data_IF_543801988983
#
_entry.id   IF_543801988983
#
_cell.length_a   1.000
_cell.length_b   1.000
_cell.length_c   1.000
_cell.angle_alpha   90.00
_cell.angle_beta   90.00
_cell.angle_gamma   90.00
#
_symmetry.space_group_name_H-M   'P 1'
#
loop_
_entity.id
_entity.type
_entity.pdbx_description
1 polymer ?
#
# COMPACT_ATOMS: atom_id res chain seq x y z
N UNK A 1 -14.77 -10.75 -18.47
CA UNK A 1 -14.23 -10.96 -17.07
C UNK A 1 -13.13 -10.09 -17.01
N UNK A 2 -13.07 -9.67 -15.85
CA UNK A 2 -12.27 -8.83 -15.21
C UNK A 2 -11.10 -8.61 -15.05
N UNK A 3 -10.08 -7.85 -15.01
CA UNK A 3 -8.75 -7.71 -14.74
C UNK A 3 -8.23 -6.65 -14.02
N UNK A 4 -7.11 -6.71 -12.85
CA UNK A 4 -6.94 -4.96 -12.47
C UNK A 4 -5.83 -4.94 -13.33
N UNK A 5 -5.50 -3.51 -13.27
CA UNK A 5 -4.53 -2.58 -13.34
C UNK A 5 -3.21 -2.74 -12.60
N UNK A 6 -2.62 -3.08 -13.05
CA UNK A 6 -0.49 -2.51 -12.13
C UNK A 6 0.05 -1.90 -13.21
N UNK A 7 0.77 -1.37 -12.58
CA UNK A 7 1.87 -0.29 -13.34
C UNK A 7 1.52 0.35 -14.80
N UNK A 8 0.26 0.63 -14.66
CA UNK A 8 -0.11 0.88 -16.11
C UNK A 8 -0.67 -0.04 -16.97
N UNK A 9 -0.34 -1.44 -16.72
CA UNK A 9 -0.75 -2.71 -17.36
C UNK A 9 -1.55 -3.57 -17.41
N UNK A 10 -2.58 -3.97 -18.36
CA UNK A 10 -3.44 -5.20 -17.73
C UNK A 10 -3.29 -6.12 -17.36
N UNK A 11 -3.09 -7.05 -16.33
CA UNK A 11 -2.82 -7.83 -15.81
C UNK A 11 -3.91 -9.59 -16.41
N UNK A 12 -4.27 -9.00 -17.29
CA UNK A 12 -5.12 -10.19 -18.32
C UNK A 12 -3.84 -10.28 -19.36
N UNK A 13 -3.89 -9.24 -20.44
CA UNK A 13 -3.44 -9.54 -21.77
C UNK A 13 -1.96 -8.67 -21.65
N UNK A 14 -1.06 -8.44 -20.57
CA UNK A 14 0.12 -7.55 -20.19
C UNK A 14 0.22 -6.17 -21.40
N UNK A 15 -0.50 -5.79 -21.99
CA UNK A 15 -0.93 -4.58 -22.61
C UNK A 15 -0.78 -3.51 -21.91
N UNK A 16 -0.13 -2.37 -22.57
CA UNK A 16 0.04 -0.91 -21.54
C UNK A 16 -2.03 -0.30 -21.76
N UNK A 17 -2.26 0.08 -20.77
CA UNK A 17 -3.27 0.44 -20.67
C UNK A 17 -3.04 2.28 -20.46
N UNK A 18 -4.28 3.16 -21.62
CA UNK A 18 -3.62 4.40 -21.65
C UNK A 18 -4.18 5.21 -20.36
N UNK A 19 -3.34 6.43 -20.15
CA UNK A 19 -3.29 6.87 -18.81
C UNK A 19 -4.88 7.82 -18.93
N UNK A 20 -5.37 8.25 -20.16
CA UNK A 20 -6.98 8.39 -19.94
C UNK A 20 -7.75 7.64 -19.34
N UNK A 21 -7.47 6.15 -19.52
CA UNK A 21 -8.61 5.40 -19.28
C UNK A 21 -8.63 5.29 -18.23
N UNK A 22 -7.12 5.10 -16.99
CA UNK A 22 -6.88 4.48 -15.86
C UNK A 22 -7.15 6.45 -15.04
N UNK A 23 -6.75 7.59 -15.45
CA UNK A 23 -7.44 8.53 -14.76
C UNK A 23 -8.90 8.73 -14.94
N UNK A 24 -9.95 7.86 -15.64
CA UNK A 24 -11.39 7.82 -15.71
C UNK A 24 -11.81 7.00 -14.43
N UNK A 25 -10.75 5.91 -14.28
CA UNK A 25 -10.91 4.61 -13.17
C UNK A 25 -10.06 5.03 -11.79
N UNK A 26 -9.22 6.19 -11.62
CA UNK A 26 -9.08 6.95 -10.92
C UNK A 26 -10.09 7.65 -9.85
N UNK A 27 -10.84 8.58 -10.82
CA UNK A 27 -11.84 9.21 -10.46
C UNK A 27 -13.32 8.30 -9.92
N UNK A 28 -13.40 6.81 -10.20
CA UNK A 28 -14.46 6.27 -10.22
C UNK A 28 -15.95 7.04 -10.62
N UNK A 29 -15.56 7.51 -12.21
CA UNK A 29 -16.60 8.29 -12.94
C UNK A 29 -17.07 7.30 -13.92
N UNK A 30 -16.30 5.91 -14.22
CA UNK A 30 -16.93 5.07 -15.30
C UNK A 30 -15.91 3.90 -14.95
N UNK A 31 -16.88 2.66 -16.04
CA UNK A 31 -16.09 1.52 -15.96
C UNK A 31 -15.49 1.54 -17.08
N UNK A 32 -14.80 1.03 -16.90
CA UNK A 32 -13.35 0.92 -18.65
C UNK A 32 -13.40 -0.48 -18.79
N UNK A 33 -12.74 -0.41 -20.04
CA UNK A 33 -12.70 -2.21 -20.88
C UNK A 33 -11.01 -2.04 -21.43
N UNK A 34 -10.45 -3.32 -21.40
CA UNK A 34 -9.26 -3.02 -21.62
C UNK A 34 -9.64 -3.04 -23.66
N UNK A 35 -8.81 -2.29 -24.16
CA UNK A 35 -8.92 -1.84 -25.40
C UNK A 35 -8.38 -3.35 -26.32
N UNK A 36 -7.17 -4.19 -25.90
CA UNK A 36 -6.54 -4.73 -26.23
C UNK A 36 -7.70 -6.07 -26.18
N UNK A 37 -7.96 -6.37 -25.14
CA UNK A 37 -8.89 -7.81 -24.64
C UNK A 37 -9.97 -7.83 -24.16
N UNK A 38 -10.55 -6.82 -24.33
CA UNK A 38 -12.22 -6.44 -23.61
C UNK A 38 -12.20 -6.64 -22.36
N UNK A 39 -11.72 -7.13 -21.53
CA UNK A 39 -12.00 -6.90 -19.94
C UNK A 39 -11.99 -5.54 -19.46
N UNK A 40 -12.81 -5.87 -18.21
CA UNK A 40 -13.28 -4.51 -17.72
C UNK A 40 -11.97 -4.87 -16.31
N UNK A 41 -11.69 -4.06 -16.47
CA UNK A 41 -10.38 -3.12 -15.58
C UNK A 41 -11.39 -2.37 -14.23
N UNK A 42 -10.35 -2.55 -13.56
CA UNK A 42 -10.46 -1.67 -12.14
C UNK A 42 -9.14 -1.63 -11.47
N UNK A 43 -9.06 -0.48 -10.60
CA UNK A 43 -7.77 0.32 -9.99
C UNK A 43 -7.84 -0.89 -8.50
N UNK A 44 -7.00 -1.68 -8.30
CA UNK A 44 -6.65 -2.34 -7.03
C UNK A 44 -6.44 -1.32 -5.45
N UNK A 45 -7.34 -0.87 -4.65
CA UNK A 45 -7.10 0.06 -3.75
C UNK A 45 -5.92 -0.01 -3.09
N UNK A 46 -5.05 1.22 -3.06
CA UNK A 46 -3.55 1.66 -2.46
C UNK A 46 -3.90 1.02 -1.24
N UNK A 47 -3.45 -0.02 0.16
CA UNK A 47 -3.60 -0.08 1.10
C UNK A 47 -2.70 0.70 1.57
N UNK A 48 -2.91 1.23 2.93
CA UNK A 48 -1.99 2.10 3.77
C UNK A 48 -0.66 1.32 3.77
N UNK A 49 0.33 1.56 4.22
CA UNK A 49 1.33 0.91 4.42
C UNK A 49 0.86 0.54 6.09
N UNK A 50 0.54 -0.25 6.37
CA UNK A 50 0.55 -1.05 7.68
C UNK A 50 1.39 0.09 8.76
N UNK A 51 1.12 0.52 9.74
CA UNK A 51 2.18 0.94 10.46
C UNK A 51 3.35 0.14 11.24
N UNK A 52 4.83 0.45 10.86
CA UNK A 52 5.71 -0.44 11.32
C UNK A 52 5.38 -0.11 12.71
N UNK A 53 5.88 -1.81 13.79
CA UNK A 53 5.65 -1.23 15.31
C UNK A 53 6.18 -0.56 15.83
N UNK A 54 6.02 0.62 16.65
CA UNK A 54 6.36 1.00 17.77
C UNK A 54 8.22 0.53 18.25
N UNK A 55 9.13 0.77 18.60
CA UNK A 55 10.04 0.56 18.62
C UNK A 55 9.75 0.45 20.73
N UNK A 56 9.84 -0.57 21.28
CA UNK A 56 9.41 -0.69 22.14
C UNK A 56 10.14 0.01 23.49
N UNK A 57 9.65 0.86 24.74
CA UNK A 57 10.86 1.82 25.36
C UNK A 57 11.71 0.59 26.49
N UNK A 58 12.90 1.25 25.66
CA UNK A 58 14.15 0.91 26.60
C UNK A 58 13.85 1.13 28.00
N UNK A 59 13.86 0.51 28.73
CA UNK A 59 13.65 0.62 30.70
C UNK A 59 15.13 1.05 30.63
N UNK A 60 15.52 1.83 30.89
CA UNK A 60 16.29 3.06 31.95
C UNK A 60 16.79 1.74 33.25
N UNK A 61 17.75 0.95 33.18
CA UNK A 61 17.79 0.34 34.11
C UNK A 61 18.50 1.25 35.22
N UNK A 62 18.19 1.15 36.05
CA UNK A 62 17.84 2.19 37.53
C UNK A 62 19.41 2.12 37.82
N UNK A 63 19.91 3.10 38.42
CA UNK A 63 21.18 3.49 39.53
C UNK A 63 20.92 2.71 40.70
N UNK A 64 22.16 1.82 40.99
CA UNK A 64 22.15 1.52 42.45
C UNK A 64 21.96 2.56 43.84
N UNK A 65 21.17 1.92 44.88
CA UNK A 65 21.42 2.86 45.61
C UNK A 65 23.18 2.82 46.41
N UNK A 66 23.48 4.07 46.37
CA UNK A 66 24.40 4.45 47.20
C UNK A 66 24.23 3.79 49.07
N UNK A 67 24.28 2.87 49.62
CA UNK A 67 24.52 2.13 51.03
C UNK A 67 25.46 3.15 51.62
N UNK A 68 25.09 3.80 52.24
CA UNK A 68 26.26 5.14 53.21
C UNK A 68 26.27 4.15 54.76
N UNK A 69 27.37 3.68 54.67
CA UNK A 69 27.87 2.65 55.73
C UNK A 69 28.11 4.05 56.82
N UNK A 70 27.60 3.39 58.28
CA UNK A 70 28.25 4.57 59.01
C UNK A 70 29.05 3.98 60.19
N UNK A 71 29.74 4.65 61.01
CA UNK A 71 30.47 4.70 62.77
C UNK A 71 30.97 3.65 62.73
#
# INVERSE_FOLDING_TARGET
GVAPIRNQTCTGCRMKVPIGTIAVLMRDEDIQLCGSCGRYLYLPPELPPEPLPEPAPKKRRGRPPKVKTAA
#
